data_IF_401308721480
#
_entry.id   IF_401308721480
#
_cell.length_a   1.000
_cell.length_b   1.000
_cell.length_c   1.000
_cell.angle_alpha   90.00
_cell.angle_beta   90.00
_cell.angle_gamma   90.00
#
_symmetry.space_group_name_H-M   'P 1'
#
loop_
_entity.id
_entity.type
_entity.pdbx_description
1 polymer ?
#
# COMPACT_ATOMS: atom_id res chain seq x y z
N UNK A 1 -23.71 9.45 -0.27
CA UNK A 1 -23.22 9.96 -1.38
C UNK A 1 -22.01 8.95 -1.96
N UNK A 2 -22.04 8.99 -3.32
CA UNK A 2 -21.61 8.03 -4.23
C UNK A 2 -20.76 8.86 -4.60
N UNK A 3 -19.50 8.35 -4.20
CA UNK A 3 -17.93 8.76 -5.56
C UNK A 3 -17.64 7.32 -6.49
N UNK A 4 -17.84 7.27 -7.55
CA UNK A 4 -16.37 6.73 -7.85
C UNK A 4 -15.40 6.97 -7.89
N UNK A 5 -14.47 5.96 -7.05
CA UNK A 5 -13.57 6.48 -5.86
C UNK A 5 -12.19 6.89 -7.19
N UNK A 6 -11.53 7.48 -7.46
CA UNK A 6 -10.71 8.08 -7.39
C UNK A 6 -9.36 7.85 -6.25
N UNK A 7 -9.22 6.42 -6.34
CA UNK A 7 -8.23 6.26 -5.33
C UNK A 7 -6.70 7.55 -5.44
N UNK A 8 -6.94 8.06 -4.45
CA UNK A 8 -5.49 9.04 -4.88
C UNK A 8 -4.18 8.29 -3.25
N UNK A 9 -3.79 8.88 -3.57
CA UNK A 9 -2.43 8.75 -3.10
C UNK A 9 -2.23 8.72 -1.54
N UNK A 10 -2.95 9.53 -0.97
CA UNK A 10 -3.02 9.89 0.57
C UNK A 10 -4.19 8.70 0.76
N UNK A 11 -4.81 7.77 0.15
CA UNK A 11 -5.70 7.02 0.68
C UNK A 11 -5.20 5.92 0.82
N UNK A 12 -4.25 5.52 0.00
CA UNK A 12 -3.62 4.11 -0.33
C UNK A 12 -2.19 4.33 0.72
N UNK A 13 -1.99 5.72 1.14
CA UNK A 13 -0.85 5.73 2.21
C UNK A 13 -1.23 5.35 3.60
N UNK A 14 -2.79 6.31 4.00
CA UNK A 14 -3.38 6.09 5.46
C UNK A 14 -3.72 4.50 5.27
N UNK A 15 -4.54 3.59 4.35
CA UNK A 15 -4.86 2.41 4.22
C UNK A 15 -3.48 1.36 5.13
N UNK A 16 -2.73 1.95 3.55
CA UNK A 16 -1.14 0.56 4.54
C UNK A 16 -0.59 1.04 5.53
N UNK A 17 -0.58 2.69 6.00
CA UNK A 17 -0.13 2.70 7.66
C UNK A 17 -1.13 1.91 8.43
N UNK A 18 -2.75 2.05 8.26
CA UNK A 18 -3.48 1.11 8.85
C UNK A 18 -3.36 -0.68 9.10
N UNK A 19 -2.89 -1.02 7.56
CA UNK A 19 -2.83 -2.01 7.27
C UNK A 19 -1.11 -2.72 8.61
N UNK A 20 -0.34 -1.97 8.03
CA UNK A 20 0.77 -2.46 9.36
C UNK A 20 1.08 -2.01 10.36
N UNK A 21 -0.16 -0.95 10.91
CA UNK A 21 -0.12 -0.95 12.29
C UNK A 21 -0.51 -2.06 13.20
N UNK A 22 -1.84 -2.57 12.13
CA UNK A 22 -2.07 -3.58 12.85
C UNK A 22 -0.81 -4.78 12.57
N UNK A 23 -0.53 -4.81 11.51
CA UNK A 23 1.03 -5.69 11.85
C UNK A 23 2.10 -6.19 12.06
N UNK A 24 2.50 -4.54 12.99
CA UNK A 24 3.28 -4.37 13.49
C UNK A 24 3.31 -4.22 15.08
N UNK A 25 1.80 -4.14 15.23
CA UNK A 25 1.12 -3.92 16.71
C UNK A 25 1.55 -2.59 17.18
N UNK A 26 1.35 -1.80 16.08
CA UNK A 26 1.94 -0.20 16.56
C UNK A 26 0.45 0.58 16.32
N UNK A 27 1.13 2.26 16.77
CA UNK A 27 0.13 3.33 16.09
C UNK A 27 0.38 3.47 14.89
N UNK A 28 -0.80 3.93 14.07
CA UNK A 28 -0.72 4.69 12.75
C UNK A 28 0.53 5.56 12.88
N UNK A 29 0.10 6.68 13.61
CA UNK A 29 0.98 7.52 13.86
C UNK A 29 2.25 7.74 14.27
N UNK A 30 3.03 6.33 14.58
CA UNK A 30 4.13 6.00 14.43
C UNK A 30 4.90 5.96 12.76
N UNK A 31 3.80 5.44 11.93
CA UNK A 31 4.12 4.74 11.13
C UNK A 31 4.93 6.26 10.20
N UNK A 32 6.19 6.39 9.58
CA UNK A 32 6.77 8.14 9.12
C UNK A 32 6.35 7.27 7.41
N UNK A 33 5.78 7.90 6.40
CA UNK A 33 5.08 7.41 5.34
C UNK A 33 6.72 7.88 4.49
N UNK A 34 7.67 8.63 4.84
CA UNK A 34 8.98 8.64 4.08
C UNK A 34 10.23 7.62 4.08
N UNK A 35 9.60 6.91 5.65
CA UNK A 35 10.54 5.98 6.18
C UNK A 35 10.43 4.57 5.45
N UNK A 36 11.43 3.95 5.05
CA UNK A 36 11.48 2.70 4.18
C UNK A 36 10.33 1.53 4.60
N UNK A 37 9.88 0.92 4.26
CA UNK A 37 9.11 -0.52 5.19
C UNK A 37 9.97 -1.01 5.88
N UNK A 38 11.08 -1.66 5.13
CA UNK A 38 12.30 -2.56 5.92
C UNK A 38 12.75 -1.74 7.14
N UNK A 39 13.09 -0.53 7.14
CA UNK A 39 13.32 -0.24 8.29
C UNK A 39 12.42 -0.07 10.12
N UNK A 40 11.06 -0.32 9.46
CA UNK A 40 10.15 -0.89 10.56
C UNK A 40 9.92 -1.90 11.04
N UNK A 41 10.85 -3.20 10.13
CA UNK A 41 10.69 -4.23 10.60
C UNK A 41 10.20 -5.28 9.59
N UNK A 42 9.71 -4.77 8.55
CA UNK A 42 8.48 -5.65 7.31
C UNK A 42 9.36 -6.41 6.78
N UNK A 43 9.63 -7.63 6.76
CA UNK A 43 10.11 -9.02 6.24
C UNK A 43 9.39 -9.38 4.98
N UNK A 44 9.87 -10.19 4.40
CA UNK A 44 8.87 -10.62 2.87
C UNK A 44 7.45 -11.32 2.92
N UNK A 45 7.54 -11.68 4.17
CA UNK A 45 6.01 -11.93 4.87
C UNK A 45 5.41 -11.92 4.99
N UNK A 46 5.48 -10.07 5.39
CA UNK A 46 4.60 -9.24 6.20
C UNK A 46 4.18 -8.48 5.12
N UNK A 47 5.65 -8.31 4.33
CA UNK A 47 5.02 -7.75 2.60
C UNK A 47 3.95 -8.39 1.65
N UNK A 48 4.09 -9.73 1.77
CA UNK A 48 3.27 -10.80 0.85
C UNK A 48 1.81 -10.36 1.42
N UNK A 49 1.62 -10.06 2.53
CA UNK A 49 0.43 -9.83 3.67
C UNK A 49 -0.62 -8.83 3.07
N UNK A 50 0.44 -7.39 3.62
CA UNK A 50 0.15 -6.06 2.96
C UNK A 50 -0.41 -5.98 1.56
N UNK A 51 0.59 -6.86 0.44
CA UNK A 51 -0.06 -6.60 -0.42
C UNK A 51 -1.47 -7.16 -1.33
N UNK A 52 -1.28 -8.59 -0.45
CA UNK A 52 -2.52 -9.20 -0.47
C UNK A 52 -3.71 -8.28 0.47
N UNK A 53 -3.92 -7.47 0.96
CA UNK A 53 -4.50 -6.92 1.53
C UNK A 53 -5.26 -5.52 0.95
N UNK A 54 -3.79 -4.91 0.27
CA UNK A 54 -4.08 -3.91 -1.18
C UNK A 54 -4.84 -4.15 -1.92
N UNK A 55 -4.28 -5.40 -2.55
CA UNK A 55 -5.37 -6.34 -4.07
C UNK A 55 -6.82 -6.23 -3.75
N UNK A 56 -6.87 -6.54 -2.28
CA UNK A 56 -8.06 -7.29 -1.83
C UNK A 56 -9.20 -5.55 -1.81
N UNK A 57 -8.14 -4.20 -1.44
CA UNK A 57 -8.88 -3.12 -1.19
C UNK A 57 -9.09 -3.01 -2.58
N UNK A 58 -8.03 -2.56 -3.53
CA UNK A 58 -8.12 -1.86 -4.88
C UNK A 58 -9.05 -2.62 -5.87
N UNK A 59 -8.69 -4.00 -5.43
CA UNK A 59 -9.37 -4.82 -6.43
C UNK A 59 -9.07 -5.23 -7.49
N UNK A 60 -7.44 -4.97 -7.41
CA UNK A 60 -6.35 -5.27 -8.80
C UNK A 60 -5.55 -6.41 -8.12
N UNK A 61 -4.96 -6.95 -9.30
CA UNK A 61 -3.52 -8.01 -8.27
C UNK A 61 -2.87 -6.82 -8.91
N UNK A 62 -1.40 -6.30 -7.96
CA UNK A 62 -0.18 -6.05 -8.03
C UNK A 62 0.90 -7.05 -8.62
N UNK A 63 1.71 -6.52 -9.48
CA UNK A 63 2.80 -7.14 -9.67
C UNK A 63 3.67 -7.77 -8.80
N UNK A 64 3.96 -8.86 -8.21
CA UNK A 64 4.26 -9.69 -7.08
C UNK A 64 5.91 -9.48 -7.44
N UNK A 65 6.04 -8.30 -8.31
CA UNK A 65 7.95 -8.10 -7.65
C UNK A 65 8.09 -7.00 -7.61
N UNK A 66 6.95 -6.09 -6.81
CA UNK A 66 6.94 -5.30 -6.28
C UNK A 66 7.34 -5.56 -4.54
N UNK A 67 8.99 -5.04 -4.62
CA UNK A 67 9.51 -5.26 -3.59
C UNK A 67 9.11 -4.29 -2.76
N UNK A 68 7.82 -4.51 -1.98
CA UNK A 68 7.14 -3.19 -0.73
C UNK A 68 8.07 -2.93 0.12
N UNK A 69 9.03 -4.01 0.65
CA UNK A 69 9.98 -3.88 1.56
C UNK A 69 11.25 -2.83 1.63
N UNK A 70 11.82 -2.47 0.33
CA UNK A 70 12.35 -1.68 0.21
C UNK A 70 11.74 -0.09 0.34
N UNK A 71 10.51 -0.45 -0.54
CA UNK A 71 9.82 0.91 -0.86
C UNK A 71 9.51 2.14 0.66
N UNK A 72 9.08 3.33 0.46
CA UNK A 72 8.35 3.69 1.79
C UNK A 72 6.88 3.42 1.44
N UNK A 73 5.99 4.21 2.43
CA UNK A 73 4.44 4.29 2.26
C UNK A 73 4.18 4.94 0.83
N UNK A 74 5.11 6.42 0.67
CA UNK A 74 4.44 6.87 -0.20
C UNK A 74 4.97 6.20 -1.53
N UNK A 75 5.90 5.88 -1.66
CA UNK A 75 6.30 4.98 -2.91
C UNK A 75 5.69 3.70 -3.75
N UNK A 76 5.28 2.96 -2.27
CA UNK A 76 4.20 1.89 -2.15
C UNK A 76 2.28 2.77 -2.51
N UNK A 77 2.46 3.90 -2.69
CA UNK A 77 1.07 4.55 -2.63
C UNK A 77 1.24 4.96 -3.97
N UNK A 78 2.39 5.57 -4.37
CA UNK A 78 2.08 5.71 -6.13
C UNK A 78 2.58 4.91 -7.24
N UNK A 79 3.11 3.55 -6.65
CA UNK A 79 2.74 2.34 -7.15
C UNK A 79 1.41 1.69 -7.45
N UNK A 80 1.08 1.81 -6.92
CA UNK A 80 -1.06 1.31 -6.50
C UNK A 80 -2.15 2.54 -7.53
N UNK A 81 -1.51 3.49 -7.25
CA UNK A 81 -2.48 4.50 -8.00
C UNK A 81 -1.74 4.60 -9.24
N UNK A 82 -1.04 4.30 -9.54
CA UNK A 82 -0.21 4.20 -11.47
C UNK A 82 -0.81 2.84 -12.01
N UNK A 83 -1.00 2.16 -10.82
CA UNK A 83 -1.34 0.46 -11.57
C UNK A 83 -2.60 0.69 -11.59
N UNK A 84 -3.68 1.14 -10.60
CA UNK A 84 -5.09 1.18 -10.65
C UNK A 84 -5.34 2.55 -12.20
N UNK A 85 -4.46 3.40 -12.73
CA UNK A 85 -5.25 4.03 -13.19
C UNK A 85 -4.35 3.69 -15.00
N UNK A 86 -3.04 2.27 -14.76
CA UNK A 86 -3.17 1.77 -15.76
C UNK A 86 -4.31 0.12 -16.10
N UNK A 87 -4.60 0.20 -15.52
CA UNK A 87 -5.87 -0.97 -15.74
C UNK A 87 -7.29 0.08 -16.04
N UNK A 88 -7.30 1.13 -15.45
CA UNK A 88 -8.67 1.34 -16.16
C UNK A 88 -8.71 2.36 -17.30
N UNK A 89 -7.35 2.31 -17.97
CA UNK A 89 -6.99 2.76 -19.04
C UNK A 89 -7.41 1.57 -20.34
N UNK A 90 -6.88 0.59 -19.63
CA UNK A 90 -6.98 -1.34 -20.48
C UNK A 90 -8.19 -1.71 -20.34
N UNK A 91 -9.31 -0.81 -19.87
CA UNK A 91 -10.71 -1.62 -19.84
C UNK A 91 -11.73 -0.94 -20.74
#
# INVERSE_FOLDING_TARGET
MSTAQEVTQEQVIERLRHVMADLLEMQPSELDPDVPLSAFGIDSMTSFVLVGELEKWCGVQLRKDASLGRLTLTEAADEVVDELARQLKER
#
